data_IF_843909526085
#
_entry.id   IF_843909526085
#
_cell.length_a   1.000
_cell.length_b   1.000
_cell.length_c   1.000
_cell.angle_alpha   90.00
_cell.angle_beta   90.00
_cell.angle_gamma   90.00
#
_symmetry.space_group_name_H-M   'P 1'
#
loop_
_entity.id
_entity.type
_entity.pdbx_description
1 polymer ?
#
# COMPACT_ATOMS: atom_id res chain seq x y z
N UNK A 1 22.40 -13.21 -9.07
CA UNK A 1 22.08 -14.97 -9.44
C UNK A 1 21.33 -14.54 -7.83
N UNK A 2 19.67 -14.43 -7.83
CA UNK A 2 18.87 -15.09 -6.91
C UNK A 2 19.07 -16.32 -6.15
N UNK A 3 19.35 -16.17 -4.83
CA UNK A 3 18.88 -17.60 -4.26
C UNK A 3 17.75 -18.21 -4.12
N UNK A 4 17.13 -18.18 -5.27
CA UNK A 4 15.36 -18.57 -5.15
C UNK A 4 15.48 -20.33 -5.14
N UNK A 5 15.24 -21.13 -4.32
CA UNK A 5 15.67 -22.60 -4.55
C UNK A 5 13.59 -22.53 -5.20
N UNK A 6 13.61 -23.47 -6.09
CA UNK A 6 12.11 -24.39 -6.82
C UNK A 6 10.70 -24.16 -6.06
N UNK A 7 11.39 -24.67 -5.11
CA UNK A 7 10.06 -24.83 -3.67
C UNK A 7 9.52 -24.06 -2.78
N UNK A 8 10.08 -22.40 -3.02
CA UNK A 8 9.11 -21.73 -2.39
C UNK A 8 10.10 -21.00 -1.03
N UNK A 9 10.77 -22.10 -0.75
CA UNK A 9 11.15 -21.77 0.68
C UNK A 9 12.49 -20.62 0.81
N UNK A 10 12.26 -19.58 1.69
CA UNK A 10 13.22 -18.63 1.69
C UNK A 10 14.29 -19.32 2.38
N UNK A 11 15.73 -19.53 1.74
CA UNK A 11 16.88 -19.81 1.75
C UNK A 11 17.45 -18.70 2.87
N UNK A 12 18.04 -19.31 3.88
CA UNK A 12 19.25 -18.66 4.80
C UNK A 12 20.20 -18.04 3.95
N UNK A 13 19.88 -16.14 4.22
CA UNK A 13 20.94 -15.61 3.61
C UNK A 13 21.74 -14.62 4.33
N UNK A 14 23.27 -14.60 4.08
CA UNK A 14 24.02 -13.91 4.78
C UNK A 14 24.86 -13.02 4.58
N UNK A 15 24.09 -11.46 4.71
CA UNK A 15 25.11 -10.91 3.91
C UNK A 15 25.91 -10.01 4.88
N UNK A 16 27.35 -9.77 3.92
CA UNK A 16 28.56 -8.83 5.12
C UNK A 16 29.23 -7.59 4.42
N UNK A 17 29.65 -7.26 5.18
CA UNK A 17 30.54 -6.05 5.32
C UNK A 17 29.46 -4.95 4.76
N UNK A 18 27.99 -4.53 4.85
CA UNK A 18 27.56 -3.17 4.61
C UNK A 18 27.40 -2.27 5.55
N UNK A 19 27.35 -1.06 5.68
CA UNK A 19 27.06 0.22 6.49
C UNK A 19 25.29 -0.64 6.89
N UNK A 20 25.22 -0.56 8.11
CA UNK A 20 23.73 -1.45 8.26
C UNK A 20 23.00 -0.01 9.09
N UNK A 21 21.93 0.28 8.72
CA UNK A 21 21.33 1.24 8.92
C UNK A 21 20.09 1.14 10.07
N UNK A 22 20.28 1.29 11.22
CA UNK A 22 19.60 1.09 12.39
C UNK A 22 19.10 2.47 12.99
N UNK A 23 17.71 2.49 13.71
CA UNK A 23 16.90 3.35 14.42
C UNK A 23 17.87 4.82 14.82
N UNK A 24 18.78 4.00 15.75
CA UNK A 24 19.67 4.79 16.41
C UNK A 24 21.35 5.12 15.89
N UNK A 25 21.42 4.07 15.21
CA UNK A 25 22.81 4.13 14.66
C UNK A 25 23.52 3.16 13.50
N UNK A 26 24.22 3.79 12.84
CA UNK A 26 24.88 3.08 11.55
C UNK A 26 26.02 2.27 12.20
N UNK A 27 26.16 0.79 11.75
CA UNK A 27 26.45 -0.27 12.02
C UNK A 27 27.74 -0.40 10.55
N UNK A 28 28.73 0.00 10.64
CA UNK A 28 29.83 -0.02 9.86
C UNK A 28 30.21 -1.15 9.74
N UNK A 29 30.28 -2.10 8.23
CA UNK A 29 31.27 -3.12 8.40
C UNK A 29 30.44 -4.42 9.18
N UNK A 30 28.94 -4.19 8.93
CA UNK A 30 28.15 -5.21 9.64
C UNK A 30 27.62 -6.54 9.09
N UNK A 31 27.20 -7.07 9.54
CA UNK A 31 27.15 -9.15 9.29
C UNK A 31 25.65 -8.45 9.23
N UNK A 32 24.54 -9.05 8.45
CA UNK A 32 23.06 -9.34 8.83
C UNK A 32 22.59 -10.46 8.88
N UNK A 33 22.27 -11.79 9.44
CA UNK A 33 21.94 -13.00 9.14
C UNK A 33 19.72 -13.51 8.87
N UNK A 34 19.80 -13.91 7.81
CA UNK A 34 18.49 -13.89 7.35
C UNK A 34 18.32 -15.41 7.51
N UNK A 35 17.24 -15.81 8.30
CA UNK A 35 17.05 -17.38 8.68
C UNK A 35 15.59 -17.36 8.68
N UNK A 36 14.76 -18.84 7.95
CA UNK A 36 13.28 -18.94 7.32
C UNK A 36 12.55 -17.37 6.96
N UNK A 37 13.18 -16.16 6.54
CA UNK A 37 12.25 -15.06 5.98
C UNK A 37 13.14 -13.73 6.62
N UNK A 38 13.17 -14.21 8.26
CA UNK A 38 13.30 -13.41 9.61
C UNK A 38 14.96 -13.27 9.61
N UNK A 39 14.95 -11.89 10.21
CA UNK A 39 16.09 -11.37 10.32
C UNK A 39 16.77 -11.64 11.67
N UNK A 40 17.66 -12.62 11.77
CA UNK A 40 17.99 -12.98 13.26
C UNK A 40 18.89 -12.65 13.69
N UNK A 41 19.70 -12.11 13.13
CA UNK A 41 21.09 -11.60 13.55
C UNK A 41 21.44 -9.87 12.53
N UNK A 42 21.77 -9.03 13.38
CA UNK A 42 22.34 -7.65 13.09
C UNK A 42 23.70 -6.95 13.95
N UNK A 43 24.76 -6.93 13.27
CA UNK A 43 26.05 -6.84 14.22
C UNK A 43 27.42 -7.06 13.56
N UNK A 44 28.17 -6.32 14.34
CA UNK A 44 29.45 -6.11 13.22
C UNK A 44 29.84 -7.35 13.01
N UNK A 45 30.03 -7.68 11.59
CA UNK A 45 30.74 -8.52 10.30
C UNK A 45 32.22 -8.79 11.40
N UNK A 46 32.15 -10.30 11.77
CA UNK A 46 33.31 -11.02 12.21
C UNK A 46 34.52 -11.11 11.39
N UNK A 47 35.78 -11.12 11.62
CA UNK A 47 37.03 -10.71 11.00
C UNK A 47 37.23 -12.03 10.49
N UNK A 48 37.25 -12.54 9.37
CA UNK A 48 37.13 -14.32 7.97
C UNK A 48 36.32 -14.62 8.14
N UNK A 49 35.06 -14.03 8.56
CA UNK A 49 33.88 -15.01 8.43
C UNK A 49 33.13 -14.94 6.96
N UNK A 50 32.40 -15.58 6.55
CA UNK A 50 32.38 -15.94 5.07
C UNK A 50 30.65 -15.30 5.15
N UNK A 51 30.52 -14.66 4.13
CA UNK A 51 29.02 -14.40 4.05
C UNK A 51 28.78 -14.58 2.40
N UNK A 52 26.96 -14.88 1.87
CA UNK A 52 26.33 -15.35 0.88
C UNK A 52 27.06 -14.29 -0.33
N UNK A 53 26.40 -12.84 0.33
CA UNK A 53 26.51 -11.29 -0.45
C UNK A 53 27.55 -10.52 0.23
N UNK A 54 28.33 -10.27 -0.28
CA UNK A 54 29.34 -9.30 0.33
C UNK A 54 28.90 -7.86 -0.29
N UNK A 55 28.40 -7.04 0.09
CA UNK A 55 27.76 -5.65 -0.41
C UNK A 55 28.73 -4.53 -0.67
N UNK A 56 30.41 -4.83 0.05
CA UNK A 56 31.54 -4.10 -0.29
C UNK A 56 31.40 -2.52 0.79
N UNK A 57 30.58 -2.79 1.25
CA UNK A 57 30.24 -0.89 2.54
C UNK A 57 29.28 -0.16 2.24
N UNK A 58 28.45 -0.96 1.34
CA UNK A 58 27.16 -0.29 0.38
C UNK A 58 25.73 -0.10 1.70
N UNK A 59 25.24 0.69 1.93
CA UNK A 59 24.19 0.89 2.84
C UNK A 59 23.21 -0.20 2.57
N UNK A 60 22.68 -0.79 3.81
CA UNK A 60 21.78 -1.81 4.32
C UNK A 60 20.88 -1.10 4.99
N UNK A 61 19.15 -1.13 4.17
CA UNK A 61 18.23 -0.34 5.33
C UNK A 61 17.16 -1.35 5.33
N UNK A 62 16.10 -0.97 6.29
CA UNK A 62 14.95 -1.55 5.63
C UNK A 62 14.24 -1.43 4.40
N UNK A 63 13.38 -1.72 4.15
CA UNK A 63 12.61 -1.28 2.93
C UNK A 63 11.59 -0.20 3.66
N UNK A 64 11.49 0.44 2.63
CA UNK A 64 10.38 1.30 2.82
C UNK A 64 9.20 1.26 2.65
N UNK A 65 8.25 1.27 3.89
CA UNK A 65 6.82 1.43 3.59
C UNK A 65 6.07 2.63 3.22
N UNK A 66 5.44 2.87 2.61
CA UNK A 66 4.49 3.65 1.79
C UNK A 66 3.19 3.24 2.28
N UNK A 67 2.88 4.04 3.45
CA UNK A 67 1.23 3.87 3.87
C UNK A 67 -0.11 4.64 3.37
N UNK A 68 0.31 5.24 1.76
CA UNK A 68 -1.09 6.43 1.91
C UNK A 68 -0.40 6.37 0.17
N UNK A 69 -0.70 5.62 -0.48
CA UNK A 69 -0.15 5.73 -2.33
C UNK A 69 -1.63 5.91 -3.14
N UNK A 70 -1.58 6.57 -3.84
CA UNK A 70 -2.75 6.96 -5.32
C UNK A 70 -1.62 6.85 -6.34
N UNK A 71 -0.31 6.09 -6.31
CA UNK A 71 -0.09 5.83 -7.11
C UNK A 71 -0.90 4.40 -8.50
N UNK A 72 -1.68 3.76 -7.80
CA UNK A 72 -2.25 2.89 -8.46
C UNK A 72 -3.47 3.14 -9.40
N UNK A 73 -4.32 4.47 -8.61
CA UNK A 73 -5.29 5.13 -9.96
C UNK A 73 -4.77 5.68 -11.29
N UNK A 74 -3.22 5.92 -10.53
CA UNK A 74 -2.56 6.72 -11.94
C UNK A 74 -1.78 5.81 -12.76
N UNK A 75 -1.16 4.82 -12.36
CA UNK A 75 -1.08 3.04 -13.51
C UNK A 75 -2.22 2.99 -13.87
N UNK A 76 -3.79 3.33 -13.51
CA UNK A 76 -4.63 2.32 -14.26
C UNK A 76 -5.12 3.52 -15.36
N UNK A 77 -5.02 4.57 -14.86
CA UNK A 77 -5.02 6.21 -15.92
C UNK A 77 -4.32 6.90 -16.44
N UNK A 78 -3.23 6.32 -17.37
CA UNK A 78 -1.84 6.66 -17.62
C UNK A 78 -2.07 8.06 -18.55
N UNK A 79 -3.39 8.32 -19.15
CA UNK A 79 -3.81 9.29 -19.98
C UNK A 79 -5.53 9.40 -20.15
N UNK A 80 -5.67 10.60 -20.51
CA UNK A 80 -7.79 10.58 -20.18
C UNK A 80 -7.80 9.75 -21.84
N UNK A 81 -9.30 8.92 -21.31
CA UNK A 81 -9.71 7.70 -21.88
C UNK A 81 -9.42 6.66 -21.97
N UNK A 82 -7.94 6.14 -21.31
CA UNK A 82 -7.56 5.04 -21.41
C UNK A 82 -7.56 4.54 -19.83
N UNK A 83 -8.30 3.60 -19.32
CA UNK A 83 -8.20 2.72 -18.06
C UNK A 83 -7.13 1.20 -18.44
N UNK A 84 -6.55 0.91 -17.95
CA UNK A 84 -5.52 -0.12 -18.25
C UNK A 84 -6.47 -1.09 -17.07
N UNK A 85 -6.26 -2.80 -17.37
CA UNK A 85 -6.13 -4.12 -16.40
C UNK A 85 -5.58 -3.92 -14.92
N UNK A 86 -6.92 -3.82 -13.98
CA UNK A 86 -5.73 -3.56 -12.28
C UNK A 86 -4.54 -4.83 -12.50
N UNK A 87 -4.33 -6.22 -13.02
CA UNK A 87 -3.28 -6.87 -12.77
C UNK A 87 -2.15 -6.23 -13.53
N UNK A 88 -2.38 -5.64 -14.74
CA UNK A 88 -1.46 -5.01 -15.49
C UNK A 88 -1.21 -3.09 -14.47
N UNK A 89 -1.83 -2.76 -13.70
CA UNK A 89 -1.58 -1.72 -13.40
C UNK A 89 -0.61 -1.65 -11.95
N UNK A 90 -1.18 -2.87 -11.34
CA UNK A 90 -0.56 -3.55 -9.97
C UNK A 90 1.00 -3.72 -10.21
N UNK A 91 0.89 -4.40 -11.63
CA UNK A 91 2.43 -4.84 -11.39
C UNK A 91 3.63 -3.86 -12.18
N UNK A 92 3.19 -2.95 -12.84
CA UNK A 92 3.54 -1.82 -13.14
C UNK A 92 3.95 -1.02 -11.92
N UNK A 93 2.90 -0.69 -10.96
CA UNK A 93 3.10 0.13 -9.91
C UNK A 93 4.18 -1.05 -8.81
N UNK A 94 3.84 -2.00 -8.76
CA UNK A 94 4.92 -3.13 -8.46
C UNK A 94 6.19 -2.78 -8.41
N UNK A 95 6.54 -2.79 -10.15
CA UNK A 95 7.97 -2.63 -10.41
C UNK A 95 8.56 -1.05 -10.36
N UNK A 96 8.00 0.11 -9.90
CA UNK A 96 8.33 1.17 -9.86
C UNK A 96 8.12 1.16 -8.47
N UNK A 97 7.77 0.62 -7.36
CA UNK A 97 7.95 0.59 -5.90
C UNK A 97 9.23 -0.16 -5.79
N UNK A 98 9.48 -1.41 -6.37
CA UNK A 98 10.36 -1.85 -6.32
C UNK A 98 11.75 -1.38 -6.89
N UNK A 99 11.88 -0.03 -7.60
CA UNK A 99 13.19 0.65 -8.07
C UNK A 99 13.07 1.36 -7.57
N UNK A 100 12.55 1.97 -6.17
CA UNK A 100 12.45 3.19 -5.05
C UNK A 100 12.40 2.37 -4.15
N UNK A 101 13.06 1.11 -4.20
CA UNK A 101 13.22 0.28 -2.24
C UNK A 101 11.93 0.16 -1.14
N UNK A 102 10.86 0.29 -2.24
CA UNK A 102 9.52 -0.12 -1.15
C UNK A 102 9.32 -1.41 -1.68
N UNK A 103 8.89 -1.76 -0.10
CA UNK A 103 8.74 -3.01 0.24
C UNK A 103 7.51 -3.61 0.33
N UNK A 104 6.10 -2.62 0.88
CA UNK A 104 5.15 -2.21 1.13
C UNK A 104 4.79 -1.27 1.22
N UNK A 105 3.21 -1.48 0.44
CA UNK A 105 2.53 -0.16 0.72
C UNK A 105 1.56 -0.32 0.52
N UNK A 106 0.16 0.58 1.21
CA UNK A 106 -0.87 0.73 1.14
C UNK A 106 -2.03 1.67 0.21
N UNK A 107 -2.26 1.34 -1.26
CA UNK A 107 -2.79 1.89 -1.66
C UNK A 107 -4.53 2.14 -1.35
N UNK A 108 -4.82 3.74 -1.42
CA UNK A 108 -5.59 4.37 -1.31
C UNK A 108 -6.34 4.18 -2.34
N UNK A 109 -7.85 3.03 -1.60
CA UNK A 109 -9.03 2.82 -2.22
C UNK A 109 -10.02 3.54 -1.84
N UNK A 110 -10.67 4.29 -2.31
CA UNK A 110 -11.86 5.62 -1.91
C UNK A 110 -13.35 4.63 -1.96
N UNK A 111 -14.06 4.20 -0.91
CA UNK A 111 -15.17 3.49 -0.93
C UNK A 111 -16.07 5.12 -1.30
N UNK A 112 -16.96 5.09 -2.09
CA UNK A 112 -17.54 6.49 -2.34
C UNK A 112 -18.08 6.62 -3.74
N UNK A 113 -19.01 6.83 -3.54
CA UNK A 113 -20.02 7.37 -4.86
C UNK A 113 -19.73 8.12 -6.42
N UNK A 114 -18.70 9.37 -5.47
CA UNK A 114 -18.73 10.21 -6.46
C UNK A 114 -16.82 10.40 -6.04
N UNK A 115 -16.08 10.93 -6.93
CA UNK A 115 -15.08 11.51 -6.43
C UNK A 115 -14.85 12.71 -6.02
N UNK A 116 -14.02 13.14 -4.78
CA UNK A 116 -14.03 14.45 -4.20
C UNK A 116 -14.32 15.36 -5.38
N UNK A 117 -13.63 15.39 -6.76
CA UNK A 117 -13.43 15.88 -7.77
C UNK A 117 -14.72 16.00 -8.93
N UNK A 118 -15.81 14.96 -8.61
CA UNK A 118 -16.83 15.69 -9.26
C UNK A 118 -16.97 14.53 -10.56
N UNK A 119 -15.98 13.99 -11.00
CA UNK A 119 -15.76 12.85 -12.00
C UNK A 119 -16.13 11.72 -11.68
N UNK A 120 -17.08 11.10 -12.49
CA UNK A 120 -17.77 9.77 -12.35
C UNK A 120 -16.71 8.83 -12.76
N UNK A 121 -16.72 7.75 -11.48
CA UNK A 121 -15.46 6.88 -11.14
C UNK A 121 -15.96 5.88 -12.42
N UNK A 122 -15.09 5.83 -13.38
CA UNK A 122 -14.99 5.08 -14.79
C UNK A 122 -13.89 3.79 -14.26
N UNK A 123 -13.20 4.05 -12.98
CA UNK A 123 -12.98 2.98 -12.24
C UNK A 123 -13.94 1.89 -11.64
N UNK A 124 -12.88 0.34 -11.73
CA UNK A 124 -13.14 -0.55 -10.79
C UNK A 124 -13.69 -0.28 -9.92
N UNK A 125 -14.80 -0.68 -9.14
CA UNK A 125 -15.59 0.13 -7.99
C UNK A 125 -13.73 -0.75 -6.84
N UNK A 126 -13.95 -0.02 -6.07
CA UNK A 126 -12.93 -0.12 -5.15
C UNK A 126 -12.69 -1.85 -4.20
N UNK A 127 -14.09 -2.56 -3.79
CA UNK A 127 -13.96 -3.67 -4.03
C UNK A 127 -12.92 -4.60 -4.92
N UNK A 128 -13.29 -4.14 -6.42
CA UNK A 128 -12.65 -5.53 -7.08
C UNK A 128 -11.17 -4.76 -7.66
N UNK A 129 -10.91 -3.53 -6.83
CA UNK A 129 -9.83 -3.15 -6.67
C UNK A 129 -8.72 -3.71 -5.40
N UNK A 130 -9.64 -3.79 -4.92
CA UNK A 130 -9.17 -4.94 -3.03
C UNK A 130 -9.13 -6.42 -3.79
N UNK A 131 -9.87 -7.13 -4.26
CA UNK A 131 -9.88 -8.04 -5.07
C UNK A 131 -9.06 -8.63 -5.99
N UNK A 132 -8.29 -7.36 -6.78
CA UNK A 132 -7.43 -8.00 -7.77
C UNK A 132 -6.29 -7.41 -7.14
N UNK A 133 -5.83 -7.29 -6.22
CA UNK A 133 -5.08 -6.57 -4.87
C UNK A 133 -4.59 -8.01 -4.18
N UNK A 134 -5.96 -8.37 -3.66
CA UNK A 134 -5.78 -9.43 -2.89
C UNK A 134 -5.19 -11.07 -3.42
N UNK A 135 -5.53 -11.11 -4.58
CA UNK A 135 -5.08 -12.21 -5.88
C UNK A 135 -3.78 -12.00 -6.75
N UNK A 136 -3.15 -10.25 -5.65
CA UNK A 136 -1.68 -10.49 -6.27
C UNK A 136 -0.52 -11.54 -6.30
N UNK A 137 0.02 -11.85 -6.48
CA UNK A 137 1.40 -12.42 -6.48
C UNK A 137 2.61 -11.71 -6.28
N UNK A 138 2.84 -10.70 -6.22
CA UNK A 138 3.89 -9.87 -5.97
C UNK A 138 4.77 -10.37 -4.89
N UNK A 139 6.30 -11.01 -4.96
CA UNK A 139 6.95 -11.36 -3.65
C UNK A 139 8.01 -10.54 -3.57
N UNK A 140 7.89 -9.90 -3.93
CA UNK A 140 9.00 -8.41 -3.77
C UNK A 140 8.35 -7.14 -2.99
N UNK A 141 6.83 -6.85 -3.32
CA UNK A 141 6.06 -5.97 -2.37
C UNK A 141 5.06 -6.19 -2.36
N UNK A 142 4.43 -6.08 -0.60
CA UNK A 142 3.67 -6.36 -0.46
C UNK A 142 2.45 -5.14 -0.35
N UNK A 143 1.51 -5.66 -1.08
CA UNK A 143 0.41 -4.65 -1.61
C UNK A 143 -0.65 -5.29 -0.46
N UNK A 144 -1.14 -3.60 -0.10
CA UNK A 144 -1.99 -3.54 0.99
C UNK A 144 -2.97 -2.93 0.70
N UNK A 145 -4.30 -2.84 1.30
CA UNK A 145 -5.56 -1.55 0.90
C UNK A 145 -5.34 -0.67 2.10
N UNK A 146 -5.58 0.40 1.67
CA UNK A 146 -5.73 1.87 2.61
C UNK A 146 -7.61 1.97 2.27
N UNK A 147 -8.23 1.40 2.69
CA UNK A 147 -9.79 1.82 2.54
C UNK A 147 -10.19 3.28 3.11
N UNK A 148 -10.05 4.24 2.15
CA UNK A 148 -10.88 5.42 2.42
C UNK A 148 -12.16 5.90 2.13
N UNK A 149 -12.47 6.67 3.67
CA UNK A 149 -13.94 6.43 3.67
C UNK A 149 -14.11 8.40 3.64
N UNK A 150 -14.78 8.81 2.87
CA UNK A 150 -15.41 9.85 2.96
C UNK A 150 -16.28 9.72 4.08
N UNK A 151 -16.51 10.76 4.83
CA UNK A 151 -17.38 10.40 5.71
C UNK A 151 -19.01 11.54 5.90
N UNK A 152 -18.94 12.26 5.02
CA UNK A 152 -20.34 12.22 4.36
C UNK A 152 -20.70 11.54 3.29
N UNK A 153 -20.29 10.54 2.93
CA UNK A 153 -20.62 9.81 2.02
C UNK A 153 -21.31 7.65 2.68
N UNK A 154 -22.28 8.05 2.87
CA UNK A 154 -23.32 7.19 3.51
C UNK A 154 -23.29 5.69 2.38
N UNK A 155 -23.32 5.89 1.52
CA UNK A 155 -23.22 4.90 0.54
C UNK A 155 -21.60 4.07 0.15
N UNK A 156 -20.66 5.11 0.48
CA UNK A 156 -19.36 4.64 0.93
C UNK A 156 -18.87 3.85 2.13
N UNK A 157 -19.93 4.13 3.29
CA UNK A 157 -19.75 3.78 4.56
C UNK A 157 -20.25 2.13 4.27
N UNK A 158 -21.89 1.76 3.58
CA UNK A 158 -22.31 0.73 3.49
C UNK A 158 -21.08 -0.19 2.31
N UNK A 159 -20.72 0.38 1.69
CA UNK A 159 -19.65 -0.87 0.83
C UNK A 159 -18.73 -1.03 1.67
N UNK A 160 -18.08 -0.01 2.45
CA UNK A 160 -16.91 -0.10 3.30
C UNK A 160 -17.64 -1.13 4.55
N UNK A 161 -18.29 -0.96 4.89
CA UNK A 161 -18.87 -1.89 5.92
C UNK A 161 -18.79 -3.87 5.19
N UNK A 162 -19.64 -4.10 3.97
CA UNK A 162 -19.45 -5.25 3.54
C UNK A 162 -17.71 -5.52 2.89
N UNK A 163 -17.64 -4.61 2.91
CA UNK A 163 -15.80 -4.63 1.96
C UNK A 163 -15.10 -5.49 3.26
N UNK A 164 -15.37 -4.86 4.79
CA UNK A 164 -14.79 -5.35 5.91
C UNK A 164 -15.54 -6.82 6.85
N UNK A 165 -16.81 -7.03 6.38
CA UNK A 165 -17.70 -8.09 7.06
C UNK A 165 -16.63 -9.37 7.27
N UNK A 166 -15.93 -10.14 5.87
CA UNK A 166 -15.42 -11.12 6.31
C UNK A 166 -14.33 -11.13 7.14
N UNK A 167 -13.30 -9.86 7.32
CA UNK A 167 -12.47 -9.82 8.30
C UNK A 167 -12.84 -9.63 9.60
N UNK A 168 -13.27 -9.05 9.68
CA UNK A 168 -14.38 -8.69 11.62
C UNK A 168 -14.86 -10.08 11.95
N UNK A 169 -15.30 -11.01 10.76
CA UNK A 169 -15.74 -12.86 11.55
C UNK A 169 -14.24 -13.50 11.69
N UNK A 170 -12.67 -13.16 10.64
CA UNK A 170 -11.73 -13.59 11.32
C UNK A 170 -11.03 -13.12 11.95
N UNK A 171 -10.77 -11.99 12.89
CA UNK A 171 -10.80 -11.01 13.98
C UNK A 171 -11.23 -11.42 15.48
N UNK A 172 -12.64 -12.11 14.74
CA UNK A 172 -13.17 -12.35 16.50
C UNK A 172 -12.97 -13.40 16.65
N UNK A 173 -12.15 -14.82 15.60
CA UNK A 173 -12.17 -15.83 16.15
C UNK A 173 -11.02 -15.70 17.57
N UNK A 174 -11.40 -16.35 18.33
CA UNK A 174 -10.93 -16.42 19.55
C UNK A 174 -9.44 -17.30 18.91
N UNK A 175 -8.34 -16.76 19.12
CA UNK A 175 -6.84 -17.10 18.83
C UNK A 175 -6.98 -18.46 19.62
N UNK A 176 -6.61 -19.25 18.53
CA UNK A 176 -6.45 -21.02 18.83
C UNK A 176 -5.08 -20.90 19.80
N UNK A 177 -5.79 -21.63 21.03
CA UNK A 177 -4.59 -21.52 22.35
C UNK A 177 -3.05 -22.71 21.85
N UNK A 178 -3.31 -23.10 20.76
CA UNK A 178 -2.07 -24.25 20.40
C UNK A 178 -1.13 -23.25 19.87
N UNK A 179 -0.91 -21.96 20.06
CA UNK A 179 0.15 -21.35 19.93
C UNK A 179 0.64 -21.33 18.16
N UNK A 180 0.03 -21.73 16.93
CA UNK A 180 0.26 -21.79 15.80
C UNK A 180 0.12 -20.27 15.48
N UNK A 181 0.73 -19.47 15.01
CA UNK A 181 0.61 -18.27 14.15
C UNK A 181 -0.74 -18.44 12.93
N UNK A 182 -1.76 -17.78 13.16
CA UNK A 182 -2.36 -17.09 11.74
C UNK A 182 -1.84 -17.81 10.99
N UNK A 183 -2.69 -18.24 9.83
CA UNK A 183 -2.40 -18.87 8.45
C UNK A 183 -1.33 -17.39 8.44
N UNK A 184 -0.13 -17.32 7.38
CA UNK A 184 0.34 -16.45 6.87
C UNK A 184 -0.11 -16.10 5.19
N UNK A 185 -1.47 -15.87 5.49
CA UNK A 185 -1.83 -15.80 4.06
C UNK A 185 -2.02 -14.08 4.08
N UNK A 186 -1.25 -13.75 2.62
CA UNK A 186 -1.40 -12.43 2.35
C UNK A 186 -2.70 -11.59 2.89
N UNK A 187 -2.82 -10.93 3.25
CA UNK A 187 -4.20 -10.00 3.44
C UNK A 187 -4.87 -10.67 4.75
N UNK A 188 -4.49 -11.29 5.88
CA UNK A 188 -5.04 -11.29 7.23
C UNK A 188 -4.64 -10.60 8.16
N UNK A 189 -4.42 -9.56 7.56
CA UNK A 189 -3.97 -8.14 8.47
C UNK A 189 -5.10 -7.30 9.30
N UNK A 190 -5.12 -6.41 10.25
CA UNK A 190 -5.74 -5.95 10.92
C UNK A 190 -6.08 -4.60 9.19
N UNK A 191 -7.45 -4.24 8.93
CA UNK A 191 -7.80 -3.70 7.84
C UNK A 191 -7.22 -2.08 8.45
N UNK A 192 -6.76 -1.18 7.21
CA UNK A 192 -6.56 0.20 7.86
C UNK A 192 -7.69 1.06 7.34
N UNK A 193 -8.20 1.69 7.95
CA UNK A 193 -9.27 2.73 7.26
C UNK A 193 -9.01 4.41 7.37
N UNK A 194 -8.60 5.11 6.29
CA UNK A 194 -8.89 6.29 6.59
C UNK A 194 -10.00 7.22 6.41
N UNK A 195 -9.97 7.94 7.81
CA UNK A 195 -11.34 8.85 7.37
C UNK A 195 -11.13 9.80 6.82
N UNK A 196 -11.97 10.50 5.53
CA UNK A 196 -11.54 12.02 4.99
C UNK A 196 -12.66 12.72 5.29
N UNK A 197 -12.45 13.90 5.80
CA UNK A 197 -13.76 15.17 5.70
C UNK A 197 -13.19 15.80 4.27
N UNK A 198 -13.77 15.86 3.50
CA UNK A 198 -13.65 16.75 2.11
C UNK A 198 -14.80 18.31 2.32
N UNK A 199 -15.06 18.25 3.29
CA UNK A 199 -16.32 19.51 3.85
C UNK A 199 -15.53 20.92 3.74
N UNK A 200 -15.87 21.27 2.78
CA UNK A 200 -15.12 22.52 2.26
C UNK A 200 -15.49 24.22 3.94
N UNK A 201 -13.56 24.29 4.06
CA UNK A 201 -13.80 25.01 4.77
C UNK A 201 -13.23 24.20 6.19
N UNK A 202 -12.94 22.88 6.18
CA UNK A 202 -12.39 21.95 6.80
C UNK A 202 -10.78 21.16 6.67
N UNK A 203 -10.40 21.27 5.23
CA UNK A 203 -9.23 21.02 5.03
C UNK A 203 -8.90 21.61 3.62
N UNK A 204 -9.11 20.86 2.55
CA UNK A 204 -8.47 21.23 1.11
C UNK A 204 -8.84 22.88 0.86
N UNK A 205 -10.53 22.86 1.17
CA UNK A 205 -10.65 23.78 0.52
C UNK A 205 -11.37 25.08 1.82
N UNK A 206 -10.88 25.86 1.55
CA UNK A 206 -11.02 26.86 2.61
C UNK A 206 -12.78 27.11 2.88
N UNK A 207 -13.18 27.33 1.55
CA UNK A 207 -15.38 27.51 1.74
C UNK A 207 -15.33 26.56 0.56
N UNK A 208 -16.74 27.15 0.32
CA UNK A 208 -17.81 26.19 -0.54
C UNK A 208 -17.76 27.54 -1.83
N UNK A 209 -17.14 27.81 -1.84
CA UNK A 209 -17.26 28.77 -3.44
C UNK A 209 -15.24 28.59 -3.89
N UNK A 210 -14.59 28.35 -3.45
CA UNK A 210 -13.50 27.77 -3.65
C UNK A 210 -13.23 26.58 -4.22
N UNK A 211 -14.20 26.12 -3.23
CA UNK A 211 -14.26 24.31 -4.15
C UNK A 211 -14.75 24.48 -5.18
N UNK A 212 -16.28 25.03 -5.38
CA UNK A 212 -16.65 25.00 -6.69
C UNK A 212 -15.90 25.53 -7.90
N UNK A 213 -15.06 26.97 -7.53
CA UNK A 213 -14.34 27.62 -8.49
C UNK A 213 -13.36 26.50 -9.10
N UNK A 214 -12.92 25.51 -8.14
CA UNK A 214 -11.28 24.80 -8.53
C UNK A 214 -12.19 23.54 -9.69
N UNK A 215 -13.70 22.96 -9.13
CA UNK A 215 -14.38 22.17 -9.49
C UNK A 215 -14.24 22.40 -11.31
N UNK A 216 -15.18 23.94 -11.60
CA UNK A 216 -14.93 24.61 -12.29
C UNK A 216 -14.25 24.57 -13.40
N UNK A 217 -13.02 24.93 -12.53
CA UNK A 217 -11.52 25.41 -13.18
C UNK A 217 -10.74 24.37 -14.10
N UNK A 218 -10.54 23.50 -13.36
CA UNK A 218 -9.78 22.12 -13.27
C UNK A 218 -10.35 20.92 -13.47
N UNK A 219 -11.51 20.49 -13.17
CA UNK A 219 -12.39 19.27 -13.79
C UNK A 219 -13.55 19.52 -15.16
N UNK A 220 -13.46 20.64 -15.43
CA UNK A 220 -14.51 20.95 -16.09
C UNK A 220 -16.07 21.18 -16.18
N UNK A 221 -16.63 21.49 -14.61
CA UNK A 221 -17.88 21.01 -14.76
C UNK A 221 -18.68 22.10 -14.85
N UNK A 222 -19.92 22.01 -15.24
CA UNK A 222 -20.38 23.03 -15.38
C UNK A 222 -20.94 23.74 -13.69
N UNK A 223 -20.94 25.33 -14.03
CA UNK A 223 -21.14 25.80 -12.35
C UNK A 223 -22.56 25.73 -11.91
N UNK A 224 -23.45 24.89 -12.34
CA UNK A 224 -24.80 24.26 -11.44
C UNK A 224 -24.35 22.35 -10.66
N UNK A 225 -23.75 22.17 -11.90
CA UNK A 225 -23.33 20.63 -11.29
C UNK A 225 -22.26 21.04 -9.70
N UNK A 226 -21.43 21.81 -10.35
CA UNK A 226 -20.43 21.93 -9.19
C UNK A 226 -20.59 22.76 -8.02
N UNK A 227 -22.03 23.49 -7.90
CA UNK A 227 -22.48 24.16 -6.63
C UNK A 227 -23.65 22.63 -6.20
N UNK A 228 -24.20 22.43 -7.14
CA UNK A 228 -24.49 20.90 -6.17
C UNK A 228 -23.86 19.66 -5.78
N UNK A 229 -22.58 19.49 -6.27
CA UNK A 229 -21.42 19.03 -6.04
C UNK A 229 -21.27 19.41 -4.41
N UNK A 230 -20.73 20.76 -4.31
CA UNK A 230 -20.41 21.76 -2.73
C UNK A 230 -21.72 21.34 -1.71
N UNK A 231 -22.28 21.28 -2.17
CA UNK A 231 -23.76 21.06 -0.75
C UNK A 231 -23.95 19.66 -0.46
N UNK A 232 -23.68 18.25 -2.03
CA UNK A 232 -23.44 17.44 -0.94
C UNK A 232 -22.38 16.31 -0.21
#
# INVERSE_FOLDING_TARGET
>A
MTPFTPDGAVSDLVIGHASAVLPDVVIEDARLVVRGGRIAHVGPHPPGASCDLDVRGAYLLPGLIDVHSDMLSREMRPRPGVVLDPSLAIASAGARLRAAGTTTVLHGLAFQERSIVGTAIDSPAASELSEALACTDDRQVDHQVLHRLDVRCEYGRELLEKELEPRAELLSRPADRSGSPAPEGRGAGVPVVSYEDHTPGQGQFADPMTMQRWLVLNEGMSQDDAADHVEW
#
